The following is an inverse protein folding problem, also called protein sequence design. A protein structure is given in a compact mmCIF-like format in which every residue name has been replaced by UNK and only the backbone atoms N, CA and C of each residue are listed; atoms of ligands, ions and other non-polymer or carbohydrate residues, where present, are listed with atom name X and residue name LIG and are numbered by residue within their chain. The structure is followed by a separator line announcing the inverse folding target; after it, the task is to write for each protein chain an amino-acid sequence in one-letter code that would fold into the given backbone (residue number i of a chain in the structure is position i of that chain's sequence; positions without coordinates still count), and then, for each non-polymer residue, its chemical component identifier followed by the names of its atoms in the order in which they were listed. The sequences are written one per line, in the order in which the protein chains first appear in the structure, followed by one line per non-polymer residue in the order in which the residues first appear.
data_IF_453583935185
#
_entry.id   IF_453583935185
#
_cell.length_a   1.000
_cell.length_b   1.000
_cell.length_c   1.000
_cell.angle_alpha   90.00
_cell.angle_beta   90.00
_cell.angle_gamma   90.00
#
_symmetry.space_group_name_H-M   'P 1'
#
loop_
_entity.id
_entity.type
_entity.pdbx_description
1 polymer ?
#
# COMPACT_ATOMS: atom_id res chain seq x y z
N UNK A 1 -17.18 14.05 -39.81
CA UNK A 1 -18.51 13.78 -40.29
C UNK A 1 -18.69 12.55 -40.77
N UNK A 2 -20.08 11.86 -40.64
CA UNK A 2 -19.94 10.33 -40.89
C UNK A 2 -20.21 9.83 -42.02
N UNK A 3 -19.86 8.71 -42.20
CA UNK A 3 -19.96 7.86 -43.99
C UNK A 3 -21.12 8.48 -44.70
N UNK A 4 -22.42 8.23 -43.68
CA UNK A 4 -23.94 8.58 -44.11
C UNK A 4 -24.28 9.50 -44.29
N UNK A 5 -23.60 11.04 -43.49
CA UNK A 5 -23.33 12.43 -43.27
C UNK A 5 -23.00 12.72 -44.84
N UNK A 6 -21.90 12.53 -45.03
CA UNK A 6 -21.04 12.93 -46.67
C UNK A 6 -22.19 12.15 -47.62
N UNK A 7 -22.57 11.03 -47.89
CA UNK A 7 -23.32 10.75 -48.49
C UNK A 7 -24.61 11.36 -48.95
N UNK A 8 -25.13 11.38 -47.63
CA UNK A 8 -26.80 12.76 -47.75
C UNK A 8 -26.35 13.96 -48.00
N UNK A 9 -25.37 14.75 -48.07
CA UNK A 9 -24.67 16.04 -48.56
C UNK A 9 -24.48 16.17 -49.83
N UNK A 10 -23.97 14.82 -50.06
CA UNK A 10 -23.33 14.20 -51.85
C UNK A 10 -24.82 14.66 -52.74
N UNK A 11 -25.88 13.65 -51.79
CA UNK A 11 -27.39 13.45 -52.63
C UNK A 11 -27.80 15.02 -52.52
N UNK A 12 -27.94 16.00 -51.74
CA UNK A 12 -28.21 17.15 -51.50
C UNK A 12 -27.53 18.09 -52.77
N UNK A 13 -25.73 17.80 -52.82
CA UNK A 13 -25.29 18.81 -54.04
C UNK A 13 -25.78 18.38 -55.07
N UNK A 14 -26.11 17.22 -55.43
CA UNK A 14 -26.82 16.51 -56.93
C UNK A 14 -27.56 17.03 -57.47
N UNK A 15 -28.58 17.06 -56.35
CA UNK A 15 -29.72 17.66 -56.43
C UNK A 15 -30.19 18.95 -56.83
N UNK A 16 -29.11 20.05 -56.43
CA UNK A 16 -29.01 21.23 -56.36
C UNK A 16 -28.17 21.55 -57.70
N UNK A 17 -27.19 20.83 -58.40
CA UNK A 17 -26.67 20.67 -59.27
C UNK A 17 -27.79 20.38 -60.47
N UNK A 18 -28.34 19.93 -60.47
CA UNK A 18 -29.43 19.21 -61.25
C UNK A 18 -30.84 20.51 -61.18
N UNK A 19 -31.03 20.67 -60.52
CA UNK A 19 -32.17 21.76 -60.25
C UNK A 19 -31.25 23.13 -60.94
N UNK A 20 -30.10 23.74 -60.91
CA UNK A 20 -29.78 25.08 -61.39
C UNK A 20 -29.17 24.64 -63.19
N UNK A 21 -28.77 23.36 -63.11
CA UNK A 21 -28.28 23.21 -64.64
C UNK A 21 -29.38 22.47 -65.39
N UNK A 22 -30.53 21.92 -64.87
CA UNK A 22 -31.29 21.48 -65.57
C UNK A 22 -30.86 19.84 -66.36
N UNK A 23 -30.05 19.39 -65.38
CA UNK A 23 -29.23 18.08 -65.68
C UNK A 23 -29.94 16.74 -65.04
N UNK A 24 -30.33 16.32 -65.81
CA UNK A 24 -31.16 15.06 -65.68
C UNK A 24 -30.42 13.98 -64.73
N UNK A 25 -28.98 13.97 -65.43
CA UNK A 25 -28.23 12.67 -65.10
C UNK A 25 -27.47 12.76 -63.52
N UNK A 26 -27.86 14.12 -62.97
CA UNK A 26 -27.63 14.37 -61.91
C UNK A 26 -28.73 13.58 -60.53
N UNK A 27 -29.56 14.09 -61.38
CA UNK A 27 -31.25 13.61 -60.33
C UNK A 27 -31.15 11.80 -60.66
N UNK A 28 -30.73 11.43 -61.64
CA UNK A 28 -30.28 9.88 -61.55
C UNK A 28 -29.25 9.45 -60.59
N UNK A 29 -28.37 9.76 -60.76
CA UNK A 29 -27.13 9.57 -59.90
C UNK A 29 -27.76 9.61 -57.83
N UNK A 30 -28.21 10.78 -57.73
CA UNK A 30 -28.77 10.93 -56.77
C UNK A 30 -29.67 10.54 -55.64
N UNK A 31 -30.68 9.60 -56.78
CA UNK A 31 -32.03 8.56 -56.66
C UNK A 31 -31.14 7.22 -56.66
N UNK A 32 -29.67 6.71 -57.16
CA UNK A 32 -29.04 5.79 -56.54
C UNK A 32 -28.59 5.49 -55.71
N UNK A 33 -27.73 6.77 -55.37
CA UNK A 33 -27.25 6.87 -53.93
C UNK A 33 -28.22 6.69 -53.46
N UNK A 34 -29.29 7.24 -53.16
CA UNK A 34 -30.64 7.16 -52.29
C UNK A 34 -31.19 5.94 -52.30
N UNK A 35 -31.40 5.17 -52.85
CA UNK A 35 -31.92 3.96 -53.19
C UNK A 35 -30.86 2.75 -52.15
N UNK A 36 -29.58 2.92 -52.73
CA UNK A 36 -28.05 2.09 -51.85
C UNK A 36 -28.69 2.58 -50.52
N UNK A 37 -28.19 3.87 -49.51
CA UNK A 37 -28.74 3.63 -48.48
C UNK A 37 -29.71 3.35 -48.33
N UNK A 38 -31.34 3.38 -48.81
CA UNK A 38 -32.19 2.23 -48.48
C UNK A 38 -32.06 1.33 -48.21
N UNK A 39 -31.32 0.65 -49.16
CA UNK A 39 -31.47 -0.94 -49.48
C UNK A 39 -30.45 -1.06 -47.91
N UNK A 40 -29.16 -0.46 -48.16
CA UNK A 40 -28.26 -0.97 -47.15
C UNK A 40 -29.23 -0.92 -45.50
N UNK A 41 -29.78 0.19 -45.20
CA UNK A 41 -30.81 0.08 -43.98
C UNK A 41 -31.56 -0.89 -43.52
N UNK A 42 -32.32 -1.22 -44.36
CA UNK A 42 -33.30 -2.29 -44.26
C UNK A 42 -32.78 -3.65 -44.07
N UNK A 43 -31.41 -3.92 -44.93
CA UNK A 43 -30.68 -5.29 -44.76
C UNK A 43 -30.02 -5.16 -43.74
N UNK A 44 -29.62 -4.15 -43.00
CA UNK A 44 -28.35 -3.96 -41.48
C UNK A 44 -29.43 -4.17 -40.31
N UNK A 45 -29.51 -5.64 -40.55
CA UNK A 45 -30.42 -6.07 -38.96
C UNK A 45 -29.18 -6.76 -38.41
N UNK A 46 -28.27 -6.34 -37.58
CA UNK A 46 -26.92 -6.62 -36.67
C UNK A 46 -27.60 -7.86 -35.89
N UNK A 47 -27.36 -9.06 -35.72
CA UNK A 47 -27.62 -9.99 -34.42
C UNK A 47 -26.68 -10.53 -34.20
N UNK A 48 -25.69 -10.13 -32.93
CA UNK A 48 -24.57 -10.25 -32.63
C UNK A 48 -24.39 -10.93 -31.56
N UNK A 49 -24.32 -12.17 -31.16
CA UNK A 49 -23.85 -12.70 -29.67
C UNK A 49 -22.14 -12.59 -29.21
N UNK A 50 -21.96 -11.74 -28.45
CA UNK A 50 -20.77 -11.27 -28.03
C UNK A 50 -20.21 -11.93 -26.51
N UNK A 51 -19.19 -13.32 -26.24
CA UNK A 51 -19.11 -13.18 -24.80
C UNK A 51 -17.28 -13.61 -24.43
N UNK A 52 -17.39 -13.49 -23.70
CA UNK A 52 -15.76 -12.87 -22.66
C UNK A 52 -15.69 -14.53 -22.72
N UNK A 53 -14.02 -14.70 -23.46
CA UNK A 53 -13.46 -16.24 -22.81
C UNK A 53 -12.53 -16.79 -21.64
N UNK A 54 -12.03 -15.20 -21.82
CA UNK A 54 -11.18 -15.24 -20.04
C UNK A 54 -11.99 -14.50 -19.04
N UNK A 55 -12.39 -14.69 -17.96
CA UNK A 55 -13.07 -14.01 -17.06
C UNK A 55 -12.36 -13.47 -15.71
N UNK A 56 -11.45 -14.48 -15.68
CA UNK A 56 -10.25 -14.08 -14.89
C UNK A 56 -8.85 -13.98 -15.38
N UNK A 57 -8.09 -12.82 -15.13
CA UNK A 57 -6.62 -12.75 -15.81
C UNK A 57 -5.71 -12.08 -14.75
N UNK A 58 -4.97 -12.79 -14.65
CA UNK A 58 -3.63 -12.36 -13.91
C UNK A 58 -2.44 -11.80 -14.48
N UNK A 59 -1.48 -10.66 -14.03
CA UNK A 59 -0.78 -9.66 -14.98
C UNK A 59 0.10 -9.12 -14.12
N UNK A 60 1.47 -8.87 -14.61
CA UNK A 60 2.35 -7.97 -13.91
C UNK A 60 2.11 -6.56 -14.42
N UNK A 61 2.58 -4.99 -13.57
CA UNK A 61 2.32 -3.67 -14.09
C UNK A 61 2.89 -3.68 -15.56
N UNK A 62 2.55 -3.08 -16.35
CA UNK A 62 2.84 -3.13 -17.48
C UNK A 62 3.45 -4.01 -18.58
N UNK A 63 2.33 -5.05 -17.82
CA UNK A 63 2.31 -6.07 -19.16
C UNK A 63 0.67 -5.85 -19.96
N UNK A 64 1.72 -6.19 -21.37
CA UNK A 64 -0.22 -6.29 -22.07
C UNK A 64 -0.95 -7.56 -22.22
N UNK A 65 -1.80 -7.20 -21.52
CA UNK A 65 -3.30 -8.18 -21.61
C UNK A 65 -4.08 -8.39 -22.34
N UNK A 66 -4.16 -10.08 -23.02
CA UNK A 66 -4.89 -10.51 -24.22
C UNK A 66 -6.17 -10.90 -23.23
N UNK A 67 -7.70 -9.94 -23.93
CA UNK A 67 -8.67 -10.70 -23.41
C UNK A 67 -9.24 -11.29 -24.85
N UNK A 68 -9.57 -12.59 -24.40
CA UNK A 68 -10.30 -13.18 -25.88
C UNK A 68 -11.88 -13.00 -25.74
N UNK A 69 -12.59 -12.58 -26.65
CA UNK A 69 -13.81 -12.20 -26.57
C UNK A 69 -14.44 -13.22 -28.16
N UNK A 70 -15.60 -14.67 -27.72
CA UNK A 70 -15.66 -15.25 -29.12
C UNK A 70 -17.01 -14.35 -29.56
N UNK A 71 -17.15 -14.10 -30.71
CA UNK A 71 -18.33 -13.66 -31.48
C UNK A 71 -18.83 -14.50 -32.37
N UNK A 72 -20.74 -14.63 -32.12
CA UNK A 72 -21.03 -14.97 -33.55
C UNK A 72 -22.11 -14.25 -33.76
N UNK A 73 -21.55 -14.10 -35.33
CA UNK A 73 -22.78 -13.75 -36.06
C UNK A 73 -23.64 -14.18 -36.51
N UNK A 74 -24.88 -14.12 -36.02
CA UNK A 74 -26.49 -14.76 -36.60
C UNK A 74 -27.30 -14.04 -37.58
N UNK A 75 -26.25 -12.87 -38.19
CA UNK A 75 -27.08 -12.18 -39.28
C UNK A 75 -26.82 -12.46 -40.68
N UNK A 76 -28.09 -12.33 -41.68
CA UNK A 76 -27.77 -13.21 -43.11
C UNK A 76 -26.69 -12.22 -43.87
N UNK A 77 -25.69 -11.37 -43.46
CA UNK A 77 -24.88 -10.29 -43.98
C UNK A 77 -23.29 -10.25 -43.15
N UNK A 78 -22.43 -10.55 -43.29
CA UNK A 78 -21.01 -10.06 -42.88
C UNK A 78 -20.91 -8.82 -41.92
N UNK A 79 -20.03 -8.99 -41.01
CA UNK A 79 -20.26 -8.07 -40.01
C UNK A 79 -18.83 -7.53 -39.64
N UNK A 80 -18.62 -6.28 -39.64
CA UNK A 80 -17.85 -5.56 -39.14
C UNK A 80 -17.68 -5.27 -37.51
N UNK A 81 -16.63 -5.81 -36.57
CA UNK A 81 -16.96 -5.69 -35.01
C UNK A 81 -15.62 -4.86 -34.72
N UNK A 82 -15.61 -3.93 -34.52
CA UNK A 82 -15.24 -3.39 -33.22
C UNK A 82 -15.17 -2.28 -32.12
N UNK A 83 -14.25 -3.07 -30.92
CA UNK A 83 -14.00 -2.43 -29.62
C UNK A 83 -13.47 -0.65 -30.02
N UNK A 84 -13.95 -0.07 -28.91
CA UNK A 84 -13.80 1.72 -28.65
C UNK A 84 -12.21 1.57 -29.10
N UNK A 85 -11.41 0.95 -28.29
CA UNK A 85 -9.77 1.04 -28.59
C UNK A 85 -8.84 -0.21 -29.31
N UNK A 86 -9.85 -0.91 -30.15
CA UNK A 86 -8.92 -2.24 -30.53
C UNK A 86 -9.58 -2.30 -32.01
N UNK A 87 -8.91 -3.56 -32.41
CA UNK A 87 -8.61 -3.64 -33.87
C UNK A 87 -10.17 -4.02 -34.50
N UNK A 88 -9.87 -4.05 -35.92
CA UNK A 88 -11.16 -4.65 -36.15
C UNK A 88 -10.97 -6.01 -36.92
N UNK A 89 -12.30 -6.70 -36.85
CA UNK A 89 -12.64 -8.24 -37.22
C UNK A 89 -13.60 -8.27 -38.25
N UNK A 90 -13.39 -8.91 -39.35
CA UNK A 90 -15.24 -8.96 -40.15
C UNK A 90 -15.18 -10.71 -40.46
N UNK A 91 -16.43 -10.60 -39.52
CA UNK A 91 -17.41 -11.75 -39.61
C UNK A 91 -18.06 -12.39 -40.40
N UNK A 92 -17.86 -13.56 -40.70
CA UNK A 92 -18.62 -13.74 -42.25
C UNK A 92 -20.36 -14.33 -41.65
N UNK A 93 -21.26 -14.38 -43.01
CA UNK A 93 -22.51 -14.40 -42.63
C UNK A 93 -22.77 -15.70 -42.22
N UNK A 94 -23.27 -15.56 -40.37
CA UNK A 94 -23.66 -16.78 -39.82
C UNK A 94 -22.38 -17.69 -39.66
N UNK A 95 -21.32 -17.04 -38.91
CA UNK A 95 -20.19 -17.40 -38.75
C UNK A 95 -19.50 -17.32 -37.04
N UNK A 96 -18.25 -17.39 -36.79
CA UNK A 96 -18.26 -17.15 -35.16
C UNK A 96 -16.58 -16.85 -35.41
N UNK A 97 -16.04 -15.98 -35.03
CA UNK A 97 -14.82 -15.46 -34.93
C UNK A 97 -14.45 -15.06 -33.42
N UNK A 98 -12.83 -15.06 -33.25
CA UNK A 98 -12.44 -14.81 -31.59
C UNK A 98 -11.41 -13.84 -32.20
N UNK A 99 -12.20 -12.49 -31.55
CA UNK A 99 -11.65 -11.32 -31.43
C UNK A 99 -10.84 -10.75 -29.70
N UNK A 100 -9.63 -10.38 -30.55
CA UNK A 100 -8.59 -10.00 -29.41
C UNK A 100 -7.86 -8.57 -28.82
N UNK A 101 -8.46 -8.70 -27.70
CA UNK A 101 -8.33 -6.91 -27.30
C UNK A 101 -7.15 -6.92 -26.22
N UNK A 102 -6.18 -6.30 -26.50
CA UNK A 102 -5.07 -6.07 -25.77
C UNK A 102 -5.01 -4.78 -24.94
N UNK A 103 -4.44 -5.01 -23.26
CA UNK A 103 -4.87 -3.63 -22.75
C UNK A 103 -3.69 -3.47 -21.67
N UNK A 104 -3.35 -2.54 -21.31
CA UNK A 104 -2.18 -2.83 -20.55
C UNK A 104 -2.69 -1.68 -19.08
N UNK A 105 -2.04 -1.97 -18.22
CA UNK A 105 -2.65 -1.68 -16.97
C UNK A 105 -0.73 -1.30 -16.04
N UNK A 106 -0.95 0.17 -16.06
CA UNK A 106 -0.13 0.44 -14.90
C UNK A 106 -0.22 0.57 -13.42
N UNK A 107 -1.73 0.29 -12.69
CA UNK A 107 -2.04 0.64 -11.83
C UNK A 107 -2.28 -1.11 -11.18
N UNK A 108 -1.48 -1.11 -9.73
CA UNK A 108 -1.50 -2.26 -8.94
C UNK A 108 -3.00 -2.55 -8.32
N UNK A 109 -2.96 -3.64 -8.53
CA UNK A 109 -4.49 -4.42 -7.81
C UNK A 109 -5.43 -4.33 -8.39
N UNK A 110 -6.56 -5.09 -7.64
CA UNK A 110 -7.18 -5.82 -8.56
C UNK A 110 -8.49 -4.92 -9.80
N UNK A 111 -9.08 -5.01 -10.73
CA UNK A 111 -9.40 -3.85 -11.32
C UNK A 111 -10.43 -4.49 -12.42
N UNK A 112 -12.05 -4.70 -11.95
CA UNK A 112 -13.04 -5.13 -13.15
C UNK A 112 -13.88 -4.35 -14.02
N UNK A 113 -13.95 -4.72 -15.13
CA UNK A 113 -14.34 -4.31 -16.14
C UNK A 113 -16.12 -4.61 -15.82
N UNK A 114 -16.81 -4.21 -16.10
CA UNK A 114 -17.72 -4.61 -15.98
C UNK A 114 -18.72 -4.63 -17.53
N UNK A 115 -18.51 -3.48 -18.26
CA UNK A 115 -19.21 -3.17 -19.39
C UNK A 115 -17.97 -3.57 -20.78
N UNK A 116 -18.14 -3.98 -21.99
CA UNK A 116 -17.65 -3.84 -22.60
C UNK A 116 -18.34 -2.96 -24.27
N UNK A 117 -17.68 -2.17 -24.67
CA UNK A 117 -18.40 -1.73 -25.61
C UNK A 117 -17.95 -2.19 -27.51
N UNK A 118 -18.72 -3.01 -27.74
CA UNK A 118 -18.49 -2.77 -29.14
C UNK A 118 -19.73 -2.15 -30.52
N UNK A 119 -18.65 -1.91 -31.39
CA UNK A 119 -19.29 -1.23 -32.59
C UNK A 119 -18.91 -2.04 -33.82
N UNK A 120 -20.64 -2.22 -34.00
CA UNK A 120 -20.48 -3.50 -35.22
C UNK A 120 -21.15 -2.97 -36.55
N UNK A 121 -20.77 -2.85 -37.20
CA UNK A 121 -20.96 -2.19 -38.95
C UNK A 121 -20.99 -3.09 -39.83
N UNK A 122 -21.81 -2.81 -40.66
CA UNK A 122 -21.77 -3.22 -42.33
C UNK A 122 -20.79 -3.29 -42.93
N UNK A 123 -20.59 -4.16 -44.29
CA UNK A 123 -19.36 -4.16 -44.42
C UNK A 123 -18.71 -3.09 -44.99
N UNK A 124 -19.38 -1.71 -45.31
CA UNK A 124 -19.03 -0.84 -46.03
C UNK A 124 -18.67 -0.04 -44.78
N UNK A 125 -19.27 0.08 -43.58
CA UNK A 125 -19.26 0.82 -42.60
C UNK A 125 -19.83 2.31 -42.52
N UNK A 126 -20.83 2.02 -43.31
CA UNK A 126 -22.03 3.37 -43.44
C UNK A 126 -23.00 3.59 -42.31
N UNK A 127 -23.59 2.28 -41.66
CA UNK A 127 -24.38 1.92 -40.68
C UNK A 127 -23.59 1.49 -39.48
N UNK A 128 -23.58 1.74 -38.05
CA UNK A 128 -23.43 0.90 -37.15
C UNK A 128 -24.51 0.30 -36.02
N UNK A 129 -23.72 -0.51 -35.40
CA UNK A 129 -24.77 -0.53 -34.19
C UNK A 129 -24.26 -0.83 -32.55
N UNK A 130 -24.17 -0.37 -31.95
CA UNK A 130 -23.59 -0.08 -30.60
C UNK A 130 -24.09 -1.61 -29.40
N UNK A 131 -23.18 -2.41 -29.29
CA UNK A 131 -23.31 -3.66 -28.55
C UNK A 131 -22.30 -3.30 -27.01
N UNK A 132 -23.19 -3.31 -25.64
CA UNK A 132 -22.86 -3.40 -24.42
C UNK A 132 -22.87 -4.88 -24.41
N UNK A 133 -21.76 -5.77 -23.50
CA UNK A 133 -21.89 -6.63 -22.89
C UNK A 133 -21.32 -6.30 -21.43
N UNK A 134 -22.28 -6.98 -20.55
CA UNK A 134 -22.32 -6.77 -19.44
C UNK A 134 -21.78 -7.83 -18.73
N UNK A 135 -20.88 -8.63 -19.23
CA UNK A 135 -20.14 -9.72 -18.73
C UNK A 135 -18.92 -9.19 -17.52
N UNK A 136 -18.65 -8.84 -16.54
CA UNK A 136 -17.57 -8.41 -15.88
C UNK A 136 -16.39 -9.61 -15.66
N UNK A 137 -15.65 -8.91 -16.52
CA UNK A 137 -13.80 -9.89 -16.24
C UNK A 137 -12.82 -8.87 -15.16
N UNK A 138 -12.36 -9.97 -14.77
CA UNK A 138 -11.70 -9.26 -13.03
C UNK A 138 -10.16 -9.42 -13.78
N UNK A 139 -9.34 -8.57 -13.26
CA UNK A 139 -7.86 -8.50 -13.92
C UNK A 139 -7.46 -8.12 -12.69
N UNK A 140 -6.15 -9.20 -12.24
CA UNK A 140 -4.99 -9.02 -11.24
C UNK A 140 -3.85 -8.71 -11.49
N UNK A 141 -3.32 -7.36 -10.91
CA UNK A 141 -2.03 -6.92 -11.40
C UNK A 141 -1.48 -6.62 -10.19
N UNK A 142 -0.32 -7.60 -10.68
CA UNK A 142 0.94 -7.58 -9.61
C UNK A 142 2.17 -6.43 -9.72
N UNK A 143 2.72 -6.53 -8.73
CA UNK A 143 3.85 -5.51 -9.10
C UNK A 143 4.75 -5.93 -9.61
N UNK A 144 5.49 -5.60 -10.56
CA UNK A 144 7.01 -6.07 -11.27
C UNK A 144 8.26 -5.95 -10.11
N UNK A 145 9.34 -7.08 -10.31
CA UNK A 145 10.00 -6.64 -9.52
C UNK A 145 11.24 -5.74 -9.09
N UNK A 146 11.50 -4.92 -10.14
CA UNK A 146 11.62 -3.71 -10.05
C UNK A 146 10.58 -2.48 -8.89
N UNK A 147 9.52 -2.66 -9.44
CA UNK A 147 8.43 -1.90 -8.45
C UNK A 147 8.50 -2.26 -7.25
N UNK A 148 8.82 -3.60 -6.98
CA UNK A 148 9.12 -4.15 -5.32
C UNK A 148 10.24 -3.80 -4.94
N UNK A 149 11.46 -3.63 -5.53
CA UNK A 149 12.67 -3.28 -5.33
C UNK A 149 12.61 -1.51 -5.15
N UNK A 150 11.78 -0.82 -5.72
CA UNK A 150 11.84 0.39 -5.66
C UNK A 150 10.78 0.32 -4.45
N UNK A 151 9.08 -0.46 -4.04
CA UNK A 151 9.24 0.01 -2.65
C UNK A 151 9.76 -0.46 -1.49
N UNK A 152 11.00 -1.26 -1.57
CA UNK A 152 11.53 -1.34 -0.62
C UNK A 152 12.88 -0.38 -0.06
N UNK A 153 12.88 0.13 -1.18
CA UNK A 153 13.67 1.75 -1.35
C UNK A 153 13.57 2.95 -0.82
N UNK A 154 12.03 3.01 -0.86
CA UNK A 154 11.46 4.38 -0.38
C UNK A 154 11.71 4.18 1.09
N UNK A 155 12.70 5.18 1.42
CA UNK A 155 13.06 5.44 2.87
C UNK A 155 11.83 6.63 3.28
N UNK A 156 11.21 5.98 4.55
CA UNK A 156 10.25 5.96 5.02
C UNK A 156 10.67 6.82 6.32
N UNK A 157 11.96 7.59 6.18
CA UNK A 157 12.55 7.86 7.17
C UNK A 157 12.71 9.07 7.83
N UNK A 158 12.32 10.50 7.30
CA UNK A 158 12.49 11.15 8.38
C UNK A 158 11.03 11.61 9.05
N UNK A 159 10.63 11.28 8.78
CA UNK A 159 8.88 11.46 9.35
C UNK A 159 8.79 10.14 10.65
N UNK A 160 9.35 9.21 10.59
CA UNK A 160 9.46 8.66 11.46
C UNK A 160 10.44 8.63 12.47
N UNK A 161 11.50 9.05 12.53
CA UNK A 161 12.28 9.62 13.28
C UNK A 161 12.26 10.79 13.63
N UNK A 162 11.28 11.56 12.72
CA UNK A 162 10.98 12.78 13.92
C UNK A 162 9.75 12.63 14.59
N UNK A 163 8.71 11.54 14.11
CA UNK A 163 7.35 11.22 15.33
C UNK A 163 8.16 10.19 16.20
N UNK A 164 9.38 9.84 16.33
CA UNK A 164 10.15 8.97 17.59
C UNK A 164 10.54 10.34 18.62
N UNK A 165 11.52 11.16 17.84
CA UNK A 165 11.88 12.11 18.69
C UNK A 165 10.65 13.29 19.53
N UNK A 166 9.67 13.30 18.76
CA UNK A 166 8.11 14.13 19.58
C UNK A 166 7.94 13.32 20.51
N UNK A 167 7.82 12.37 20.42
CA UNK A 167 7.23 10.98 21.97
C UNK A 167 8.34 11.20 22.77
N UNK A 168 9.55 11.26 22.73
CA UNK A 168 10.49 11.37 23.29
C UNK A 168 10.47 12.38 24.41
N UNK A 169 9.85 14.18 23.58
CA UNK A 169 9.79 15.22 23.77
C UNK A 169 8.62 15.17 24.68
N UNK A 170 7.70 14.43 24.38
CA UNK A 170 6.72 14.51 25.53
C UNK A 170 7.58 13.90 26.96
N UNK A 171 8.14 13.45 26.85
CA UNK A 171 8.53 12.61 28.02
C UNK A 171 9.74 13.60 28.97
N UNK A 172 10.53 14.58 28.30
CA UNK A 172 11.10 15.18 28.77
C UNK A 172 10.18 16.19 29.20
N UNK A 173 9.30 16.23 29.90
CA UNK A 173 8.35 16.94 30.95
C UNK A 173 9.50 18.24 31.58
N UNK A 174 9.38 19.46 30.86
CA UNK A 174 10.25 20.71 31.25
C UNK A 174 8.11 21.10 31.44
N UNK A 175 7.66 20.59 31.98
CA UNK A 175 6.31 21.20 32.30
C UNK A 175 6.68 21.87 33.76
N UNK A 176 6.31 23.16 33.25
CA UNK A 176 6.26 24.09 34.22
C UNK A 176 5.19 24.11 35.81
N UNK A 177 5.81 23.76 36.23
CA UNK A 177 5.10 23.23 37.93
C UNK A 177 4.39 24.75 38.63
N UNK A 178 5.23 25.24 38.94
CA UNK A 178 5.49 26.88 39.09
C UNK A 178 6.84 27.63 39.23
N UNK A 179 6.66 28.31 40.42
CA UNK A 179 7.63 29.09 40.67
C UNK A 179 8.16 29.21 42.33
N UNK A 180 9.14 28.98 43.02
CA UNK A 180 9.62 29.33 44.27
C UNK A 180 10.69 30.43 44.41
N UNK A 181 10.68 30.47 45.86
CA UNK A 181 12.17 31.04 46.03
C UNK A 181 13.08 31.00 45.50
N UNK A 182 14.32 31.24 45.71
CA UNK A 182 15.65 31.02 45.13
C UNK A 182 16.11 30.68 46.42
N UNK A 183 17.06 29.62 46.73
CA UNK A 183 17.61 29.17 47.56
C UNK A 183 19.16 28.91 47.26
N UNK A 184 19.96 28.95 48.60
CA UNK A 184 21.43 28.80 47.82
C UNK A 184 21.89 27.63 47.46
N UNK A 185 22.29 27.56 46.31
CA UNK A 185 22.69 26.18 45.53
C UNK A 185 21.87 25.71 44.39
N UNK A 186 20.49 26.94 43.92
CA UNK A 186 19.95 26.49 42.60
C UNK A 186 20.70 27.23 41.06
N UNK A 187 20.49 26.56 40.63
CA UNK A 187 21.59 27.03 39.17
C UNK A 187 21.01 28.50 38.76
N UNK A 188 21.83 29.52 38.53
CA UNK A 188 21.64 31.00 38.10
C UNK A 188 20.83 30.71 37.05
N UNK A 189 20.51 29.78 35.96
CA UNK A 189 19.91 29.76 34.51
C UNK A 189 18.57 29.20 34.79
N UNK A 190 18.10 28.87 36.05
CA UNK A 190 16.61 29.17 36.39
C UNK A 190 15.91 30.11 36.88
N UNK A 191 16.62 31.21 36.93
CA UNK A 191 15.69 32.11 37.86
C UNK A 191 15.12 32.64 36.63
N UNK A 192 13.96 33.22 36.95
CA UNK A 192 13.08 33.51 36.58
C UNK A 192 12.68 35.33 36.46
N UNK A 193 13.55 36.28 35.67
CA UNK A 193 13.97 37.63 35.85
C UNK A 193 12.51 38.43 36.08
N UNK A 194 11.40 37.88 35.41
CA UNK A 194 10.58 38.31 34.90
C UNK A 194 9.66 38.45 36.29
N UNK A 195 9.25 37.19 36.71
CA UNK A 195 8.38 36.99 38.41
C UNK A 195 9.14 37.37 39.35
N UNK A 196 10.86 37.53 39.46
CA UNK A 196 11.69 37.99 40.72
C UNK A 196 11.45 39.68 40.42
N UNK A 197 11.09 40.13 39.21
CA UNK A 197 10.89 41.80 39.09
C UNK A 197 9.51 41.82 40.02
N UNK A 198 8.68 41.19 39.53
CA UNK A 198 7.21 41.58 40.14
C UNK A 198 6.86 41.40 41.55
N UNK A 199 7.60 40.05 42.17
CA UNK A 199 7.89 39.84 43.77
C UNK A 199 8.79 40.35 44.83
N UNK A 200 9.46 41.22 44.07
CA UNK A 200 11.05 41.60 44.41
C UNK A 200 11.44 40.54 45.18
N UNK A 201 11.97 39.66 44.86
CA UNK A 201 12.62 38.11 45.70
C UNK A 201 13.50 37.36 44.47
N UNK A 202 14.15 36.70 44.68
CA UNK A 202 14.54 35.81 43.80
C UNK A 202 13.89 34.58 43.60
N UNK A 203 13.21 34.55 42.34
CA UNK A 203 12.36 33.43 41.68
C UNK A 203 12.52 32.93 40.71
N UNK A 204 12.67 31.29 41.10
CA UNK A 204 13.52 29.98 40.55
C UNK A 204 12.01 29.23 39.72
N UNK A 205 12.16 29.07 38.59
CA UNK A 205 11.43 28.22 37.64
C UNK A 205 11.60 26.50 38.16
N UNK A 206 10.26 25.57 38.87
CA UNK A 206 10.69 24.64 39.70
C UNK A 206 10.22 23.58 38.28
N UNK A 207 10.29 22.57 38.24
CA UNK A 207 9.83 21.54 37.09
C UNK A 207 10.03 19.88 38.07
N UNK A 208 8.57 19.61 37.80
CA UNK A 208 8.54 18.26 38.21
C UNK A 208 9.61 17.23 37.69
N UNK A 209 10.23 16.99 38.48
CA UNK A 209 11.27 15.83 38.40
C UNK A 209 10.38 13.99 38.56
N UNK A 210 9.39 14.10 38.10
CA UNK A 210 9.07 13.19 37.95
C UNK A 210 8.11 12.80 36.23
N UNK A 211 9.78 12.14 35.30
CA UNK A 211 9.23 11.17 34.32
C UNK A 211 8.87 10.25 34.22
N UNK A 212 7.65 10.09 33.27
CA UNK A 212 7.01 8.74 33.38
C UNK A 212 8.16 7.65 32.90
N UNK A 213 8.13 6.93 34.34
CA UNK A 213 9.36 5.50 33.92
C UNK A 213 9.15 4.91 32.45
N UNK A 214 9.91 4.84 31.99
CA UNK A 214 9.84 3.89 30.37
C UNK A 214 10.17 2.77 30.50
N UNK A 215 9.42 1.69 30.50
CA UNK A 215 9.56 0.45 29.77
C UNK A 215 9.65 -0.28 28.44
N UNK A 216 11.14 -0.37 28.31
CA UNK A 216 11.54 -0.67 27.19
C UNK A 216 11.26 -2.75 26.79
N UNK A 217 10.10 -3.28 26.25
CA UNK A 217 9.97 -4.53 25.84
C UNK A 217 10.69 -4.64 24.74
N UNK A 218 11.39 -5.58 24.78
CA UNK A 218 12.54 -6.06 24.00
C UNK A 218 12.01 -7.90 23.61
N UNK A 219 11.26 -8.21 22.43
CA UNK A 219 11.48 -9.46 22.06
C UNK A 219 12.41 -10.11 21.76
N UNK A 220 12.88 -10.79 21.94
CA UNK A 220 14.19 -12.05 21.99
C UNK A 220 13.72 -13.12 21.65
N UNK A 221 12.50 -13.83 21.18
CA UNK A 221 12.50 -14.78 20.18
C UNK A 221 12.69 -14.89 19.28
N UNK A 222 12.87 -16.19 18.75
CA UNK A 222 13.97 -16.77 17.26
C UNK A 222 13.02 -16.31 16.10
N UNK A 223 11.69 -16.57 16.34
CA UNK A 223 10.63 -16.08 15.22
C UNK A 223 10.81 -14.34 14.70
N UNK A 224 11.17 -13.79 15.91
CA UNK A 224 11.61 -12.45 15.34
C UNK A 224 12.80 -12.02 14.95
N UNK A 225 14.05 -12.62 15.75
CA UNK A 225 15.23 -12.30 15.59
C UNK A 225 15.70 -12.64 14.28
N UNK A 226 15.58 -14.02 13.44
CA UNK A 226 15.80 -14.66 12.15
C UNK A 226 16.69 -13.56 11.18
N UNK A 227 16.89 -13.57 10.73
CA UNK A 227 17.79 -12.33 9.43
C UNK A 227 17.79 -10.91 9.72
N UNK A 228 17.47 -10.68 10.93
CA UNK A 228 17.54 -9.28 11.49
C UNK A 228 18.10 -9.09 12.66
N UNK A 229 19.19 -10.28 13.46
CA UNK A 229 19.61 -9.92 14.64
C UNK A 229 20.69 -8.96 15.02
N UNK A 230 21.66 -8.53 14.06
CA UNK A 230 22.48 -7.41 13.84
C UNK A 230 21.90 -6.10 13.89
N UNK A 231 20.61 -6.19 13.19
CA UNK A 231 20.08 -4.93 12.90
C UNK A 231 19.43 -4.60 14.13
N UNK A 232 18.34 -5.63 14.49
CA UNK A 232 17.66 -5.40 16.20
C UNK A 232 18.90 -4.85 17.36
N UNK A 233 20.25 -5.51 17.29
CA UNK A 233 21.44 -5.14 18.17
C UNK A 233 21.69 -3.74 17.95
N UNK A 234 21.81 -3.39 17.12
CA UNK A 234 21.91 -1.84 16.93
C UNK A 234 20.84 -1.24 17.26
N UNK A 235 19.92 -1.21 16.95
CA UNK A 235 18.59 -0.71 17.14
C UNK A 235 18.40 -0.61 18.79
N UNK A 236 18.54 -1.46 19.41
CA UNK A 236 18.11 -1.94 21.07
C UNK A 236 19.75 -0.96 21.44
N UNK A 237 20.94 -1.09 20.75
CA UNK A 237 22.37 -0.07 21.28
C UNK A 237 21.95 1.21 21.69
N UNK A 238 21.23 1.32 20.38
CA UNK A 238 20.99 2.87 19.96
C UNK A 238 19.59 3.86 20.74
N UNK A 239 18.99 2.74 21.47
CA UNK A 239 17.46 3.13 22.22
C UNK A 239 18.06 3.11 23.54
N UNK A 240 19.15 2.48 23.99
CA UNK A 240 19.60 2.59 25.31
C UNK A 240 20.69 3.39 25.24
N UNK A 241 21.67 3.73 24.22
CA UNK A 241 22.50 4.85 24.75
C UNK A 241 21.35 6.44 24.69
N UNK A 242 20.37 6.15 23.64
CA UNK A 242 19.64 7.60 23.87
C UNK A 242 18.84 7.59 25.40
N UNK A 243 18.61 6.59 25.50
CA UNK A 243 17.74 7.09 27.23
C UNK A 243 18.51 7.27 28.28
N UNK A 244 19.76 6.65 28.31
CA UNK A 244 20.82 7.15 28.72
C UNK A 244 21.51 8.47 28.73
N UNK A 245 22.04 9.21 27.83
CA UNK A 245 22.26 10.19 27.10
C UNK A 245 21.26 11.42 27.35
N UNK A 246 19.80 10.99 27.89
CA UNK A 246 18.92 12.18 28.19
C UNK A 246 18.32 11.96 29.67
N UNK A 247 19.51 11.05 30.36
CA UNK A 247 19.19 10.63 32.05
C UNK A 247 17.69 10.29 31.91
N UNK A 248 17.35 9.44 31.53
CA UNK A 248 15.44 9.14 31.71
C UNK A 248 15.98 7.87 32.55
N UNK A 249 14.67 7.50 33.29
CA UNK A 249 14.86 6.02 34.13
C UNK A 249 14.24 5.23 33.47
N UNK A 250 14.48 4.26 32.85
CA UNK A 250 14.12 3.16 32.20
C UNK A 250 14.39 2.13 32.72
N UNK A 251 13.25 0.90 32.11
CA UNK A 251 13.84 -0.67 32.37
C UNK A 251 13.50 -1.34 31.23
N UNK A 252 14.29 -2.41 31.01
CA UNK A 252 14.35 -2.99 29.47
C UNK A 252 13.73 -4.38 30.45
N UNK A 253 13.28 -4.75 29.58
CA UNK A 253 12.58 -6.31 29.83
C UNK A 253 12.62 -7.23 28.64
N UNK A 254 13.28 -8.43 28.19
CA UNK A 254 13.73 -9.13 27.73
C UNK A 254 12.73 -10.12 27.67
N UNK A 255 11.56 -10.77 26.82
CA UNK A 255 10.89 -11.63 26.22
C UNK A 255 10.53 -12.57 25.34
N UNK A 256 10.23 -13.93 25.28
CA UNK A 256 10.72 -14.81 23.84
C UNK A 256 9.03 -15.25 23.67
N UNK A 257 8.55 -16.35 23.24
CA UNK A 257 6.92 -16.83 22.90
C UNK A 257 6.39 -16.94 24.10
N UNK A 258 7.37 -18.00 24.94
CA UNK A 258 7.03 -18.50 26.55
C UNK A 258 6.86 -17.49 27.72
N UNK A 259 8.09 -16.73 28.02
CA UNK A 259 8.43 -16.05 29.01
C UNK A 259 9.43 -14.75 29.06
N UNK A 260 9.25 -14.28 30.75
CA UNK A 260 10.69 -12.98 30.65
C UNK A 260 11.76 -13.88 30.65
N UNK A 261 12.71 -13.75 29.69
CA UNK A 261 14.06 -13.99 29.90
C UNK A 261 14.96 -12.96 31.41
N UNK A 262 14.53 -11.64 31.33
CA UNK A 262 15.26 -10.81 31.63
C UNK A 262 14.65 -9.24 32.68
N UNK A 263 14.95 -8.85 33.73
CA UNK A 263 14.17 -7.48 33.80
C UNK A 263 15.54 -6.64 34.14
N UNK A 264 16.14 -5.45 33.97
CA UNK A 264 16.78 -4.45 34.11
C UNK A 264 16.45 -2.86 34.51
N UNK A 265 17.02 -2.49 35.51
CA UNK A 265 16.72 -1.03 35.73
C UNK A 265 17.96 -0.53 35.44
N UNK A 266 17.97 0.77 34.39
CA UNK A 266 18.70 1.41 34.22
C UNK A 266 20.30 1.17 33.31
N UNK A 267 20.41 0.21 32.04
CA UNK A 267 20.90 -0.69 31.91
C UNK A 267 22.33 0.47 31.52
N UNK A 268 23.33 0.19 31.26
CA UNK A 268 24.75 0.64 31.16
C UNK A 268 25.54 0.07 30.17
N UNK A 269 25.49 0.73 29.28
CA UNK A 269 25.85 0.19 28.30
C UNK A 269 27.11 -0.70 27.78
N UNK A 270 27.80 -0.87 28.73
CA UNK A 270 28.39 -2.16 28.92
C UNK A 270 27.57 -3.58 29.04
N UNK A 271 26.58 -3.33 30.27
CA UNK A 271 25.51 -4.80 30.77
C UNK A 271 24.80 -4.62 29.31
N UNK A 272 24.50 -3.77 28.40
CA UNK A 272 23.51 -3.99 26.87
C UNK A 272 24.21 -4.71 26.07
N UNK A 273 25.59 -4.26 25.95
CA UNK A 273 26.45 -4.70 25.26
C UNK A 273 26.37 -6.57 25.43
N UNK A 274 26.37 -6.98 26.24
CA UNK A 274 26.68 -8.65 27.43
C UNK A 274 25.11 -9.19 26.89
N UNK A 275 24.22 -8.18 27.27
CA UNK A 275 22.66 -8.92 27.22
C UNK A 275 22.76 -9.01 25.60
N UNK A 276 23.16 -8.07 24.70
CA UNK A 276 22.95 -8.28 23.30
C UNK A 276 23.51 -9.26 22.25
N UNK A 277 24.74 -9.70 23.56
CA UNK A 277 25.56 -10.56 22.72
C UNK A 277 24.81 -11.98 23.21
N UNK A 278 24.67 -12.02 24.25
CA UNK A 278 23.29 -13.08 25.05
C UNK A 278 22.22 -13.63 24.48
N UNK A 279 21.14 -12.56 24.21
CA UNK A 279 20.05 -12.35 23.95
C UNK A 279 19.60 -12.45 22.28
N UNK A 280 20.71 -11.54 21.58
CA UNK A 280 20.39 -11.21 20.35
C UNK A 280 20.90 -11.60 19.09
N UNK A 281 21.88 -13.10 19.35
CA UNK A 281 22.53 -14.21 18.50
C UNK A 281 21.91 -14.40 17.49
N UNK A 282 22.26 -14.33 16.41
CA UNK A 282 21.80 -14.57 14.73
C UNK A 282 21.42 -16.46 15.04
N UNK A 283 20.22 -16.88 15.00
CA UNK A 283 19.57 -18.27 15.21
C UNK A 283 19.32 -19.06 13.88
N UNK A 284 20.23 -20.22 13.64
CA UNK A 284 20.62 -20.98 12.57
C UNK A 284 19.36 -21.89 12.62
N UNK A 285 18.52 -22.55 11.39
CA UNK A 285 17.23 -23.38 12.16
C UNK A 285 16.04 -23.33 11.40
N UNK A 286 15.11 -24.29 11.63
CA UNK A 286 14.24 -24.49 10.52
C UNK A 286 12.77 -23.72 11.85
N UNK A 287 12.14 -22.51 11.39
CA UNK A 287 11.00 -22.13 12.51
C UNK A 287 9.90 -23.29 12.99
N UNK A 288 9.84 -23.21 14.21
CA UNK A 288 9.12 -24.24 14.40
C UNK A 288 7.55 -22.79 14.24
N UNK A 289 6.98 -23.33 13.07
CA UNK A 289 5.25 -22.39 12.68
C UNK A 289 4.43 -22.84 13.45
N UNK A 290 4.46 -23.44 14.63
CA UNK A 290 3.26 -23.43 15.68
C UNK A 290 3.72 -22.84 17.13
N UNK A 291 3.79 -21.34 17.20
CA UNK A 291 4.07 -21.13 18.37
C UNK A 291 2.07 -21.26 18.73
N UNK A 292 2.35 -21.95 19.72
CA UNK A 292 0.72 -21.61 20.22
C UNK A 292 0.83 -20.76 21.10
N UNK A 293 -0.37 -19.40 20.69
CA UNK A 293 -0.22 -18.15 21.82
C UNK A 293 -1.21 -18.80 23.27
N UNK A 294 0.82 -18.86 23.89
CA UNK A 294 0.14 -18.65 25.39
C UNK A 294 -0.63 -17.57 26.37
N UNK A 295 -1.80 -17.38 26.38
CA UNK A 295 -2.18 -16.48 27.02
C UNK A 295 -1.74 -15.82 28.40
N UNK A 296 -0.50 -16.57 28.84
CA UNK A 296 0.31 -16.30 30.13
C UNK A 296 1.54 -14.77 29.45
N UNK A 297 1.39 -15.17 28.67
CA UNK A 297 2.60 -14.42 28.09
C UNK A 297 2.11 -12.84 28.52
N UNK A 298 1.06 -12.35 28.12
CA UNK A 298 0.51 -10.99 28.21
C UNK A 298 -0.12 -10.84 29.79
N UNK A 299 0.08 -11.59 30.82
CA UNK A 299 -0.09 -11.55 32.31
C UNK A 299 0.79 -11.37 33.08
N UNK A 300 2.16 -11.47 32.45
CA UNK A 300 2.96 -11.51 32.74
C UNK A 300 3.91 -10.04 32.13
N UNK A 301 3.66 -9.78 30.74
CA UNK A 301 4.06 -8.38 30.66
C UNK A 301 3.45 -7.04 31.11
N UNK A 302 2.09 -7.38 31.06
CA UNK A 302 0.84 -6.33 31.78
C UNK A 302 1.39 -6.00 33.27
N UNK A 303 2.05 -6.95 34.09
CA UNK A 303 2.22 -6.71 35.30
C UNK A 303 3.59 -5.98 35.49
N UNK A 304 4.21 -6.16 34.03
CA UNK A 304 5.95 -5.78 34.48
C UNK A 304 5.59 -4.18 33.32
N UNK A 305 4.90 -3.90 32.63
CA UNK A 305 4.48 -3.12 31.39
C UNK A 305 4.06 -1.39 32.67
N UNK A 306 5.25 -0.23 32.82
CA UNK A 306 4.71 0.53 33.79
C UNK A 306 5.12 1.84 32.85
N UNK A 307 4.44 2.73 33.04
CA UNK A 307 4.50 4.23 32.60
C UNK A 307 4.35 4.03 30.96
N UNK A 308 5.33 4.77 30.07
CA UNK A 308 5.49 4.89 28.25
C UNK A 308 6.25 3.54 28.18
N UNK A 309 5.21 2.52 27.30
CA UNK A 309 5.94 1.34 26.69
C UNK A 309 6.69 1.31 25.36
N UNK A 310 7.84 1.26 25.42
CA UNK A 310 8.29 0.76 24.15
C UNK A 310 8.75 -0.30 23.52
N UNK A 311 7.66 -1.04 23.00
CA UNK A 311 7.92 -2.63 22.17
C UNK A 311 8.37 -2.86 21.04
N UNK A 312 9.29 -3.67 20.94
CA UNK A 312 10.44 -3.96 20.28
C UNK A 312 10.09 -5.08 19.59
N UNK A 313 9.11 -5.51 18.15
CA UNK A 313 8.95 -6.97 17.77
C UNK A 313 8.33 -6.61 16.66
N UNK A 314 7.93 -7.51 15.86
CA UNK A 314 7.25 -7.93 14.89
C UNK A 314 5.89 -7.63 15.53
N UNK A 315 5.28 -6.51 14.93
CA UNK A 315 3.49 -6.42 15.16
C UNK A 315 2.85 -7.40 14.57
N UNK A 316 3.31 -8.07 13.64
CA UNK A 316 2.17 -9.03 13.38
C UNK A 316 2.53 -10.78 13.73
N UNK A 317 3.43 -10.58 14.55
CA UNK A 317 3.39 -11.85 15.46
C UNK A 317 2.44 -11.68 16.94
N UNK A 318 2.96 -10.31 17.15
CA UNK A 318 2.02 -10.11 18.48
C UNK A 318 0.74 -8.80 18.76
N UNK A 319 0.08 -9.48 17.76
CA UNK A 319 -1.17 -8.44 18.06
C UNK A 319 -1.98 -8.93 18.97
N UNK A 320 -2.27 -9.48 19.65
CA UNK A 320 -2.96 -9.93 20.84
C UNK A 320 -2.39 -9.05 22.12
N UNK A 321 -0.70 -9.02 22.42
CA UNK A 321 -0.15 -8.30 23.08
C UNK A 321 -0.35 -7.16 22.56
N UNK A 322 0.02 -6.31 22.07
CA UNK A 322 -0.21 -5.40 21.41
C UNK A 322 -1.67 -4.45 21.87
N UNK A 323 -2.76 -5.20 21.21
CA UNK A 323 -4.26 -4.52 21.31
C UNK A 323 -4.36 -4.73 23.30
N UNK A 324 -4.01 -5.35 24.07
CA UNK A 324 -3.69 -5.71 25.58
C UNK A 324 -3.30 -4.57 26.10
N UNK A 325 -1.77 -4.56 25.95
CA UNK A 325 -0.87 -3.52 26.25
C UNK A 325 -1.48 -2.03 26.14
N UNK A 326 -2.33 -1.96 25.02
CA UNK A 326 -2.39 -0.46 24.70
C UNK A 326 -4.00 -0.58 25.34
N UNK A 327 -4.73 -0.97 26.01
CA UNK A 327 -5.40 -0.53 27.18
C UNK A 327 -5.17 -0.36 28.23
N UNK A 328 -4.04 -0.29 28.84
CA UNK A 328 -3.86 -0.28 30.20
C UNK A 328 -2.47 0.56 30.12
N UNK A 329 -1.71 1.13 29.11
CA UNK A 329 -0.37 1.97 29.64
C UNK A 329 -0.34 2.68 28.07
N UNK A 330 0.46 3.80 28.15
CA UNK A 330 1.08 4.12 26.80
C UNK A 330 1.80 3.41 25.67
N UNK A 331 1.41 2.95 24.67
CA UNK A 331 2.43 2.17 24.10
C UNK A 331 2.78 2.59 22.79
N UNK A 332 3.84 2.27 22.39
CA UNK A 332 4.63 2.30 21.37
C UNK A 332 5.44 1.49 20.69
N UNK A 333 5.07 0.58 19.52
CA UNK A 333 6.13 -0.12 18.77
C UNK A 333 6.78 0.27 17.72
N UNK A 334 7.84 -0.25 18.10
CA UNK A 334 8.78 -0.69 16.89
C UNK A 334 9.10 -1.71 16.46
N UNK A 335 8.73 -2.13 14.96
CA UNK A 335 8.76 -3.16 14.30
C UNK A 335 9.90 -3.20 13.06
N UNK A 336 10.16 -4.30 13.48
CA UNK A 336 11.47 -4.41 11.91
C UNK A 336 10.37 -5.43 11.26
N UNK A 337 10.21 -4.55 9.74
CA UNK A 337 9.73 -5.32 8.63
C UNK A 337 9.91 -6.39 7.92
N UNK A 338 10.11 -7.96 8.24
CA UNK A 338 10.52 -9.12 8.30
C UNK A 338 10.68 -8.87 6.27
N UNK A 339 9.65 -8.63 5.63
CA UNK A 339 9.69 -8.23 4.27
C UNK A 339 10.60 -7.09 3.48
N UNK A 340 10.82 -6.20 4.40
CA UNK A 340 12.39 -5.38 3.45
C UNK A 340 13.43 -5.89 3.90
N UNK A 341 13.56 -7.27 4.89
CA UNK A 341 15.10 -7.47 4.91
C UNK A 341 15.30 -8.99 4.41
N UNK A 342 14.49 -9.41 3.24
CA UNK A 342 14.47 -10.00 2.30
C UNK A 342 15.53 -9.61 1.24
N UNK A 343 16.34 -10.96 1.13
CA UNK A 343 17.47 -10.80 0.19
C UNK A 343 16.94 -10.97 -1.18
N UNK A 344 18.32 -10.84 -2.23
CA UNK A 344 17.81 -10.66 -3.87
C UNK A 344 17.79 -11.89 -4.26
N UNK A 345 17.99 -12.89 -3.31
CA UNK A 345 17.84 -14.74 -3.78
C UNK A 345 16.46 -15.13 -3.28
N UNK A 346 15.80 -14.17 -2.37
CA UNK A 346 14.34 -14.59 -1.79
C UNK A 346 12.87 -13.97 -3.22
N UNK A 347 13.66 -12.88 -3.60
CA UNK A 347 13.10 -12.47 -4.63
C UNK A 347 13.32 -13.52 -5.90
N UNK A 348 13.74 -14.41 -6.05
CA UNK A 348 13.94 -15.42 -7.83
C UNK A 348 13.06 -15.72 -8.41
N UNK A 349 12.46 -16.48 -7.71
CA UNK A 349 11.07 -16.64 -8.65
C UNK A 349 9.66 -16.15 -8.85
N UNK A 350 8.40 -16.04 -9.84
CA UNK A 350 7.67 -15.23 -9.85
C UNK A 350 6.22 -15.72 -8.81
N UNK A 351 6.54 -17.13 -7.78
CA UNK A 351 5.35 -17.62 -7.44
C UNK A 351 5.57 -17.20 -5.53
N UNK A 352 7.02 -17.00 -5.64
CA UNK A 352 7.41 -16.67 -4.29
C UNK A 352 7.19 -15.05 -4.22
N UNK A 353 6.72 -14.15 -5.21
CA UNK A 353 7.15 -12.45 -5.36
C UNK A 353 5.13 -12.51 -5.09
N UNK A 354 4.63 -13.02 -5.53
CA UNK A 354 3.00 -12.85 -5.55
C UNK A 354 2.75 -13.73 -4.28
N UNK A 355 3.78 -14.46 -3.27
CA UNK A 355 3.20 -14.55 -1.78
C UNK A 355 3.39 -13.61 -1.24
N UNK A 356 5.13 -13.20 -1.34
CA UNK A 356 5.71 -11.89 -0.69
C UNK A 356 4.61 -10.64 -1.00
N UNK A 357 4.15 -10.26 -2.13
CA UNK A 357 2.98 -9.46 -2.32
C UNK A 357 2.14 -9.14 -1.58
N UNK A 358 1.20 -10.27 -1.44
CA UNK A 358 0.14 -10.93 -0.35
C UNK A 358 0.37 -10.27 0.94
N UNK A 359 1.53 -10.96 1.30
CA UNK A 359 1.62 -11.05 2.93
C UNK A 359 2.26 -9.05 3.11
N UNK A 360 2.37 -8.57 2.54
CA UNK A 360 2.94 -6.93 2.44
C UNK A 360 1.80 -6.42 2.27
N UNK A 361 0.34 -6.80 1.52
CA UNK A 361 -0.70 -5.88 1.60
C UNK A 361 -1.20 -6.74 3.24
N UNK A 362 -1.39 -7.24 3.41
CA UNK A 362 -2.03 -8.03 4.26
C UNK A 362 -1.72 -7.03 5.58
N UNK A 363 0.02 -6.97 5.97
CA UNK A 363 0.65 -6.48 6.56
C UNK A 363 0.30 -5.01 6.63
N UNK A 364 0.63 -4.58 5.65
CA UNK A 364 0.10 -2.78 5.80
C UNK A 364 -1.20 -2.69 6.11
N UNK A 365 -2.71 -3.81 6.01
CA UNK A 365 -4.13 -3.49 6.21
C UNK A 365 -4.22 -3.56 7.76
N UNK A 366 -3.20 -4.95 8.27
CA UNK A 366 -2.84 -4.83 10.10
C UNK A 366 -2.38 -3.41 10.83
N UNK A 367 -1.48 -2.69 10.17
CA UNK A 367 -0.81 -1.75 10.49
C UNK A 367 -2.26 -0.46 10.89
N UNK A 368 -2.66 -0.75 9.62
CA UNK A 368 -3.55 0.40 9.75
C UNK A 368 -4.83 0.19 10.55
N UNK A 369 -5.09 -1.46 11.22
CA UNK A 369 -5.84 -1.32 12.23
C UNK A 369 -5.37 -1.12 13.21
N UNK A 370 -4.28 -1.48 13.59
CA UNK A 370 -3.23 -1.45 15.30
C UNK A 370 -3.30 0.06 15.24
N UNK A 371 -2.87 1.21 14.18
CA UNK A 371 -2.49 2.86 14.16
C UNK A 371 -3.59 3.28 15.29
N UNK A 372 -4.49 2.98 15.36
CA UNK A 372 -6.22 3.21 15.98
C UNK A 372 -5.52 3.00 17.41
N UNK A 373 -5.05 2.09 18.03
CA UNK A 373 -4.64 1.85 18.95
C UNK A 373 -3.40 2.34 19.61
N UNK A 374 -2.19 1.87 18.72
CA UNK A 374 -1.15 2.36 19.49
C UNK A 374 -0.51 3.04 17.92
N UNK A 375 0.59 4.17 18.48
CA UNK A 375 1.78 4.05 17.41
C UNK A 375 2.40 3.12 16.96
N UNK A 376 2.98 3.10 15.58
CA UNK A 376 3.65 1.62 15.28
C UNK A 376 4.28 2.64 14.11
N UNK A 377 5.87 2.12 14.07
CA UNK A 377 7.00 2.44 13.58
C UNK A 377 7.29 1.25 12.79
N UNK A 378 7.79 1.03 11.63
CA UNK A 378 7.79 -0.28 11.10
C UNK A 378 8.87 -0.12 9.69
N UNK A 379 10.50 -0.43 10.51
CA UNK A 379 11.63 -0.29 10.09
C UNK A 379 12.03 -1.39 9.05
N UNK A 380 12.50 -0.93 8.03
CA UNK A 380 13.48 -1.91 7.64
C UNK A 380 14.88 -1.94 7.58
N UNK A 381 15.53 -2.76 6.63
CA UNK A 381 16.93 -2.51 6.65
C UNK A 381 17.71 -1.24 6.55
N UNK A 382 17.12 -0.64 5.70
CA UNK A 382 17.73 0.39 5.24
C UNK A 382 17.81 1.87 6.50
N UNK A 383 16.89 1.77 7.13
CA UNK A 383 16.06 2.82 8.05
C UNK A 383 16.96 2.84 9.61
N UNK A 384 17.68 1.79 9.60
CA UNK A 384 18.71 1.59 10.92
C UNK A 384 19.90 2.13 10.73
N UNK A 385 20.30 2.48 9.17
CA UNK A 385 21.78 2.64 8.93
C UNK A 385 21.56 3.73 9.43
N UNK A 386 20.46 4.42 9.22
CA UNK A 386 20.57 6.43 8.85
C UNK A 386 20.60 7.26 10.78
N UNK A 387 20.06 5.85 11.64
CA UNK A 387 20.24 6.22 12.91
C UNK A 387 21.89 6.78 13.37
N UNK A 388 22.78 7.55 12.47
CA UNK A 388 24.28 7.81 13.06
C UNK A 388 23.95 9.57 14.12
N UNK A 389 24.54 8.86 14.36
CA UNK A 389 24.66 9.88 16.32
C UNK A 389 24.35 11.30 16.00
#
# INVERSE_FOLDING_TARGET
MKRDDILILTIILLMAQAYLFVNISSIILALLILGYLIFIKLFFVPKVKIFPLNKKIECYEGEEIEIRFKIKNMSKIPLVVKYIYGCEITIEKNGEGIYKLFLKYDKKGRHKIDEFKFLVYERNKIFFKEYVVSDSVVIDVYPSVESLKKLLRINRNAKIAEEFLTLLKSTVGLDFEGVREYTVGDRYKSIDWKRSAKYQNLMVKEFLREGEKITLLLDVSNTFKRGKADKLAQLVYHLIDLLNSKNLNFKVVLFDDFEIKGIYENLDLKKAKKIIQDYLEEVYGIPNLRVEEYNSLYSMLSKVAEGKVILVTDFALRIKDILNLSKNCKLFVISLNPILFLSKEDLDSEEKIVKIYHRYVERERLKKKLLQYCPIIDLGKNDIIELKP
#
